data_IF_066018927075
#
_entry.id   IF_066018927075
#
_cell.length_a   1.000
_cell.length_b   1.000
_cell.length_c   1.000
_cell.angle_alpha   90.00
_cell.angle_beta   90.00
_cell.angle_gamma   90.00
#
_symmetry.space_group_name_H-M   'P 1'
#
loop_
_entity.id
_entity.type
_entity.pdbx_description
1 polymer ?
#
# COMPACT_ATOMS: atom_id res chain seq x y z
N UNK A 1 39.87 13.55 56.37
CA UNK A 1 39.07 12.45 56.32
C UNK A 1 38.08 12.73 54.76
N UNK A 2 38.01 11.89 53.93
CA UNK A 2 36.72 11.38 53.95
C UNK A 2 35.50 12.03 53.73
N UNK A 3 34.83 12.17 52.74
CA UNK A 3 34.17 11.87 51.41
C UNK A 3 33.44 12.34 50.09
N UNK A 4 34.36 12.87 49.33
CA UNK A 4 33.55 11.99 47.67
C UNK A 4 31.89 12.08 47.95
N UNK A 5 31.10 12.45 46.70
CA UNK A 5 30.80 11.83 45.51
C UNK A 5 30.16 13.10 44.55
N UNK A 6 30.78 13.05 43.26
CA UNK A 6 30.09 12.66 41.98
C UNK A 6 29.30 13.72 41.51
N UNK A 7 29.65 15.15 40.84
CA UNK A 7 28.63 15.89 39.85
C UNK A 7 28.88 14.87 38.48
N UNK A 8 28.58 14.29 37.93
CA UNK A 8 28.22 13.96 36.61
C UNK A 8 27.00 13.01 36.42
N UNK A 9 25.88 13.62 35.93
CA UNK A 9 25.17 12.72 34.96
C UNK A 9 24.51 13.91 33.79
N UNK A 10 25.27 14.11 32.80
CA UNK A 10 24.11 14.60 31.45
C UNK A 10 23.65 12.98 30.59
N UNK A 11 23.11 13.80 29.65
CA UNK A 11 22.42 12.56 28.97
C UNK A 11 21.28 11.66 29.43
N UNK A 12 19.86 12.15 29.10
CA UNK A 12 18.73 11.58 28.75
C UNK A 12 19.09 9.70 28.16
N UNK A 13 18.27 8.82 29.20
CA UNK A 13 18.62 7.38 29.08
C UNK A 13 17.04 7.16 27.45
N UNK A 14 16.77 8.20 27.52
CA UNK A 14 15.73 8.14 26.21
C UNK A 14 15.72 8.37 25.13
N UNK A 15 17.47 8.82 24.64
CA UNK A 15 17.90 8.83 23.29
C UNK A 15 18.97 7.83 23.01
N UNK A 16 18.45 6.46 23.35
CA UNK A 16 19.37 5.21 23.04
C UNK A 16 18.88 4.99 21.56
N UNK A 17 19.03 5.24 20.60
CA UNK A 17 19.53 5.08 18.89
C UNK A 17 20.07 4.02 19.05
N UNK A 18 18.40 3.39 19.30
CA UNK A 18 18.58 1.72 18.60
C UNK A 18 19.21 1.85 17.27
N UNK A 19 20.65 1.34 17.11
CA UNK A 19 21.45 1.63 15.77
C UNK A 19 20.14 0.77 15.26
N UNK A 20 19.44 0.70 14.58
CA UNK A 20 18.90 0.17 13.44
C UNK A 20 20.04 -0.85 13.03
N UNK A 21 20.20 -1.94 12.83
CA UNK A 21 21.59 -2.11 12.16
C UNK A 21 20.93 -3.37 10.91
N UNK A 22 21.28 -3.20 10.03
CA UNK A 22 21.23 -4.14 8.84
C UNK A 22 21.63 -5.33 9.13
N UNK A 23 20.54 -6.46 9.17
CA UNK A 23 21.22 -8.15 9.90
C UNK A 23 21.75 -8.26 8.50
N UNK A 24 22.60 -8.53 8.49
CA UNK A 24 23.42 -9.04 7.19
C UNK A 24 22.64 -10.80 7.12
N UNK A 25 22.45 -11.46 5.83
CA UNK A 25 21.99 -12.29 5.07
C UNK A 25 20.50 -12.72 5.77
N UNK A 26 19.65 -11.44 6.22
CA UNK A 26 18.69 -12.08 6.42
C UNK A 26 17.55 -11.25 5.63
N UNK A 27 16.65 -11.88 5.08
CA UNK A 27 15.43 -11.03 4.41
C UNK A 27 14.43 -11.26 5.05
N UNK A 28 13.09 -10.09 4.62
CA UNK A 28 11.89 -10.31 4.87
C UNK A 28 11.05 -10.35 3.75
N UNK A 29 9.92 -11.80 3.89
CA UNK A 29 9.45 -11.48 2.63
C UNK A 29 7.98 -11.44 2.98
N UNK A 30 6.75 -10.23 2.33
CA UNK A 30 5.46 -9.78 2.65
C UNK A 30 4.82 -10.21 1.24
N UNK A 31 3.98 -11.65 1.23
CA UNK A 31 3.18 -11.67 0.04
C UNK A 31 1.93 -10.36 0.30
N UNK A 32 1.67 -9.68 -1.10
CA UNK A 32 0.47 -9.10 -1.23
C UNK A 32 -0.21 -9.41 -2.74
N UNK A 33 -1.22 -8.78 -2.27
CA UNK A 33 -2.09 -8.41 -3.34
C UNK A 33 -2.69 -7.21 -3.91
N UNK A 34 -2.73 -6.88 -5.26
CA UNK A 34 -2.69 -5.57 -5.72
C UNK A 34 -3.17 -5.69 -6.94
N UNK A 35 -4.25 -4.50 -7.33
CA UNK A 35 -5.19 -4.90 -8.39
C UNK A 35 -6.47 -4.11 -8.29
N UNK A 36 -7.34 -4.46 -8.93
CA UNK A 36 -8.91 -3.56 -9.32
C UNK A 36 -9.98 -4.38 -9.58
N UNK A 37 -10.97 -4.21 -8.99
CA UNK A 37 -12.55 -4.89 -9.14
C UNK A 37 -13.40 -3.40 -10.04
N UNK A 38 -14.01 -3.96 -11.01
CA UNK A 38 -14.89 -3.05 -11.23
C UNK A 38 -16.18 -3.79 -11.99
N UNK A 39 -17.21 -3.11 -11.73
CA UNK A 39 -18.71 -3.33 -12.09
C UNK A 39 -19.31 -2.14 -13.31
N UNK A 40 -20.11 -2.82 -14.21
CA UNK A 40 -20.86 -2.07 -15.04
C UNK A 40 -22.20 -1.16 -14.65
N UNK A 41 -22.34 0.16 -14.40
CA UNK A 41 -23.66 0.79 -13.32
C UNK A 41 -25.04 0.44 -14.16
N UNK A 42 -25.96 0.31 -13.42
CA UNK A 42 -27.22 -0.02 -14.27
C UNK A 42 -27.46 0.84 -14.99
N UNK A 43 -26.87 2.47 -14.98
CA UNK A 43 -27.57 3.60 -15.46
C UNK A 43 -26.12 4.61 -15.54
N UNK A 44 -25.73 5.21 -16.65
CA UNK A 44 -24.95 5.92 -16.92
C UNK A 44 -24.97 7.13 -15.81
N UNK A 45 -23.97 7.27 -15.11
CA UNK A 45 -24.23 8.44 -13.88
C UNK A 45 -24.71 10.31 -14.86
N UNK A 46 -24.77 11.13 -13.99
CA UNK A 46 -24.88 12.50 -14.41
C UNK A 46 -23.89 12.99 -14.84
N UNK A 47 -22.13 12.26 -14.67
CA UNK A 47 -21.02 12.56 -14.85
C UNK A 47 -20.74 12.08 -16.48
N UNK A 48 -21.22 11.25 -16.48
CA UNK A 48 -21.12 9.93 -17.94
C UNK A 48 -19.95 8.88 -17.20
N UNK A 49 -20.05 8.71 -16.06
CA UNK A 49 -19.45 7.28 -15.75
C UNK A 49 -20.49 6.43 -16.03
N UNK A 50 -19.24 5.15 -16.10
CA UNK A 50 -20.21 3.74 -16.77
C UNK A 50 -19.99 2.14 -15.64
N UNK A 51 -18.92 2.41 -15.20
CA UNK A 51 -18.22 1.60 -13.86
C UNK A 51 -18.32 2.11 -12.81
N UNK A 52 -18.17 1.42 -11.83
CA UNK A 52 -17.79 1.29 -10.63
C UNK A 52 -16.69 0.73 -10.84
N UNK A 53 -15.75 0.93 -10.16
CA UNK A 53 -14.28 0.62 -9.42
C UNK A 53 -13.76 0.33 -8.18
N UNK A 54 -12.67 -0.16 -7.84
CA UNK A 54 -12.34 -0.65 -6.58
C UNK A 54 -10.66 -0.95 -6.38
N UNK A 55 -9.65 -0.23 -6.82
CA UNK A 55 -8.46 -0.48 -6.52
C UNK A 55 -8.06 -0.96 -5.05
N UNK A 56 -6.86 -1.66 -5.15
CA UNK A 56 -6.79 -2.26 -3.61
C UNK A 56 -4.95 -2.20 -3.55
N UNK A 57 -4.64 -2.24 -2.51
CA UNK A 57 -3.62 -3.48 -1.96
C UNK A 57 -4.07 -4.00 -0.83
N UNK A 58 -4.19 -5.28 -0.78
CA UNK A 58 -4.31 -6.25 0.60
C UNK A 58 -3.01 -7.52 0.95
N UNK A 59 -3.05 -7.15 2.17
CA UNK A 59 -2.14 -8.73 2.59
C UNK A 59 -2.64 -9.59 1.80
N UNK A 60 -1.58 -10.95 1.26
CA UNK A 60 -2.27 -12.25 0.69
C UNK A 60 -2.91 -13.18 1.98
N UNK A 61 -1.86 -13.36 3.18
CA UNK A 61 -2.32 -13.79 4.19
C UNK A 61 -3.26 -12.52 5.22
N UNK A 62 -3.96 -13.31 6.15
CA UNK A 62 -4.80 -12.32 7.25
C UNK A 62 -3.50 -12.11 8.21
N UNK A 63 -2.24 -11.29 7.71
CA UNK A 63 -1.77 -9.86 8.42
C UNK A 63 -1.78 -8.75 8.47
N UNK A 64 -1.08 -7.82 9.76
CA UNK A 64 -1.63 -6.36 9.51
C UNK A 64 -0.61 -5.82 8.67
N UNK A 65 -0.77 -5.15 7.44
CA UNK A 65 0.51 -4.37 6.71
C UNK A 65 1.09 -3.56 7.28
N UNK A 66 -0.16 -2.81 8.02
CA UNK A 66 0.60 -1.36 8.56
C UNK A 66 2.06 -1.84 9.75
N UNK A 67 1.80 -2.57 10.57
CA UNK A 67 2.82 -3.10 11.16
C UNK A 67 4.31 -2.49 10.96
N UNK A 68 4.58 -2.59 8.92
CA UNK A 68 6.01 -3.04 8.49
C UNK A 68 5.77 -1.13 7.13
N UNK A 69 4.37 -1.39 6.69
CA UNK A 69 3.91 -0.18 5.84
C UNK A 69 3.34 0.80 6.53
N UNK A 70 4.56 2.26 6.84
CA UNK A 70 3.99 3.75 7.17
C UNK A 70 2.41 4.06 6.31
N UNK A 71 2.44 4.20 5.31
CA UNK A 71 1.04 4.72 4.19
C UNK A 71 1.53 4.02 2.96
N UNK A 72 0.27 3.89 2.02
CA UNK A 72 -0.33 4.15 0.85
C UNK A 72 -0.14 5.14 0.13
N UNK A 73 1.05 4.89 -1.10
CA UNK A 73 -0.01 6.07 -1.93
C UNK A 73 -0.21 5.74 -3.12
N UNK A 74 -1.55 6.10 -3.74
CA UNK A 74 -2.06 5.57 -5.14
C UNK A 74 -2.37 6.94 -5.75
N UNK A 75 -1.17 7.06 -6.96
CA UNK A 75 -0.79 7.84 -8.01
C UNK A 75 -1.14 7.62 -9.43
N UNK A 76 -2.20 7.98 -9.81
CA UNK A 76 -2.82 7.93 -11.03
C UNK A 76 -3.02 8.93 -12.01
N UNK A 77 -3.55 9.01 -13.40
CA UNK A 77 -4.11 10.00 -14.40
C UNK A 77 -5.68 9.64 -14.97
N UNK A 78 -6.49 10.42 -14.93
CA UNK A 78 -7.75 9.65 -15.15
C UNK A 78 -7.89 10.31 -16.56
N UNK A 79 -6.85 11.28 -17.36
CA UNK A 79 -7.01 11.58 -18.52
C UNK A 79 -7.43 13.25 -18.35
N UNK A 80 -7.76 13.68 -17.11
CA UNK A 80 -8.36 14.37 -17.02
C UNK A 80 -7.53 15.80 -15.74
N UNK A 81 -6.85 14.98 -14.88
CA UNK A 81 -5.81 15.41 -13.56
C UNK A 81 -5.12 14.25 -13.38
N UNK A 82 -3.99 14.88 -12.46
CA UNK A 82 -3.23 13.78 -11.50
C UNK A 82 -3.95 13.84 -10.34
N UNK A 83 -4.36 12.60 -10.28
CA UNK A 83 -5.25 12.22 -8.66
C UNK A 83 -3.98 11.35 -7.89
N UNK A 84 -3.79 11.84 -6.98
CA UNK A 84 -2.96 11.24 -5.72
C UNK A 84 -3.65 11.53 -4.27
N UNK A 85 -3.82 9.70 -4.11
CA UNK A 85 -4.48 9.11 -2.54
C UNK A 85 -3.81 8.81 -1.54
N UNK A 86 -3.65 9.04 -0.31
CA UNK A 86 -2.56 8.72 0.87
C UNK A 86 -3.78 8.24 1.66
N UNK A 87 -3.19 7.09 2.23
CA UNK A 87 -3.63 5.89 3.24
C UNK A 87 -2.66 5.81 4.39
N UNK A 88 -2.96 5.73 5.72
CA UNK A 88 -1.66 5.43 6.65
C UNK A 88 -2.29 4.48 7.31
N UNK A 89 -3.81 4.03 6.68
CA UNK A 89 -4.00 3.12 8.16
C UNK A 89 -5.24 1.91 6.73
N UNK A 90 -5.05 0.90 6.90
CA UNK A 90 -5.81 0.03 6.01
C UNK A 90 -7.32 0.11 6.60
N UNK A 91 -8.17 -0.10 5.63
CA UNK A 91 -8.34 -0.70 4.38
C UNK A 91 -7.51 0.07 3.16
N UNK A 92 -6.50 -0.35 2.14
CA UNK A 92 -5.54 0.68 1.57
C UNK A 92 -6.94 0.25 0.03
N UNK A 93 -7.63 1.06 0.02
CA UNK A 93 -8.46 1.05 -1.14
C UNK A 93 -9.30 2.40 -1.64
N UNK A 94 -9.20 2.20 -2.97
CA UNK A 94 -10.22 3.01 -3.56
C UNK A 94 -11.17 2.81 -4.11
N UNK A 95 -12.48 3.75 -4.01
CA UNK A 95 -13.68 3.35 -4.24
C UNK A 95 -13.87 4.21 -5.46
N UNK A 96 -14.32 4.21 -6.44
CA UNK A 96 -14.15 5.45 -7.54
C UNK A 96 -15.34 5.12 -8.43
N UNK A 97 -15.62 6.43 -9.48
CA UNK A 97 -16.15 5.74 -10.64
C UNK A 97 -15.52 6.39 -11.75
N UNK A 98 -16.01 5.82 -13.58
CA UNK A 98 -14.91 6.20 -14.03
C UNK A 98 -15.84 5.40 -15.95
N UNK A 99 -15.64 5.74 -16.46
CA UNK A 99 -15.44 5.37 -18.13
C UNK A 99 -13.51 5.11 -18.78
N UNK A 100 -12.72 5.25 -17.83
CA UNK A 100 -11.47 5.17 -18.52
C UNK A 100 -10.55 4.06 -17.90
N UNK A 101 -10.01 3.43 -18.86
CA UNK A 101 -8.35 2.14 -18.19
C UNK A 101 -7.65 3.33 -18.17
N UNK A 102 -6.84 3.18 -16.76
CA UNK A 102 -5.73 4.28 -16.70
C UNK A 102 -4.59 3.24 -15.92
N UNK A 103 -3.02 3.80 -16.20
CA UNK A 103 -1.85 3.22 -15.21
C UNK A 103 -1.94 3.98 -14.04
N UNK A 104 -1.89 3.17 -12.85
CA UNK A 104 -1.83 3.23 -11.31
C UNK A 104 -0.80 3.05 -10.53
N UNK A 105 0.09 3.49 -10.36
CA UNK A 105 1.24 3.97 -9.40
C UNK A 105 0.73 3.60 -7.65
N UNK A 106 1.26 2.19 -7.66
CA UNK A 106 0.59 2.27 -5.71
C UNK A 106 2.32 2.09 -5.35
N UNK A 107 2.55 3.13 -4.52
CA UNK A 107 3.70 3.09 -3.65
C UNK A 107 3.78 3.13 -2.45
N UNK A 108 4.26 1.98 -1.74
CA UNK A 108 4.01 1.70 -0.21
C UNK A 108 5.56 1.88 0.00
N UNK A 109 5.29 2.83 1.36
CA UNK A 109 6.28 3.47 1.94
C UNK A 109 6.63 2.88 3.50
N UNK A 110 7.75 2.48 4.24
CA UNK A 110 7.78 1.48 5.40
C UNK A 110 8.05 2.60 6.23
N UNK A 111 7.60 1.40 7.68
CA UNK A 111 8.21 2.62 9.25
C UNK A 111 9.55 2.77 8.95
N UNK A 112 10.56 1.70 8.66
CA UNK A 112 11.95 2.09 8.80
C UNK A 112 12.11 2.93 7.49
N UNK A 113 12.49 4.28 8.00
CA UNK A 113 12.71 5.20 6.83
C UNK A 113 14.18 5.05 5.88
N UNK A 114 14.81 3.87 6.52
CA UNK A 114 16.11 3.80 5.83
C UNK A 114 15.69 2.64 4.34
N UNK A 115 14.86 1.64 4.65
CA UNK A 115 13.84 1.00 3.54
C UNK A 115 13.55 1.72 2.70
N UNK A 116 13.73 1.69 1.05
CA UNK A 116 13.06 2.22 0.26
C UNK A 116 12.00 2.25 -0.36
N UNK A 117 11.07 2.93 -0.40
CA UNK A 117 9.68 2.85 -1.25
C UNK A 117 9.68 1.89 -2.20
N UNK A 118 8.74 0.85 -2.29
CA UNK A 118 8.43 -0.14 -2.91
C UNK A 118 7.35 0.62 -4.16
N UNK A 119 7.20 0.19 -5.26
CA UNK A 119 6.08 0.86 -6.11
C UNK A 119 5.52 -0.38 -7.13
N UNK A 120 4.68 -0.45 -7.57
CA UNK A 120 4.02 -1.33 -8.20
C UNK A 120 3.29 -0.77 -8.83
N UNK A 121 2.97 -1.17 -10.46
CA UNK A 121 2.08 -0.33 -11.70
C UNK A 121 1.02 -1.18 -11.97
N UNK A 122 0.12 -1.18 -11.42
CA UNK A 122 -1.19 -1.50 -12.30
C UNK A 122 -1.96 -0.67 -13.25
N UNK A 123 -2.41 -1.72 -14.40
CA UNK A 123 -3.61 -0.74 -14.95
C UNK A 123 -4.92 -1.38 -14.27
N UNK A 124 -5.39 -0.18 -14.43
CA UNK A 124 -6.93 0.16 -14.03
C UNK A 124 -7.81 -0.52 -15.39
N UNK A 125 -8.53 -1.91 -15.11
CA UNK A 125 -9.36 -2.39 -16.25
C UNK A 125 -10.12 -2.23 -15.58
N UNK A 126 -11.42 -1.96 -16.92
CA UNK A 126 -12.99 -1.57 -16.45
C UNK A 126 -13.63 -2.79 -17.41
N UNK A 127 -13.02 -3.52 -18.71
CA UNK A 127 -13.74 -3.90 -19.33
C UNK A 127 -13.53 -5.44 -19.60
N UNK A 128 -12.09 -5.88 -19.32
CA UNK A 128 -11.77 -7.28 -19.92
C UNK A 128 -10.31 -7.40 -18.54
N UNK A 129 -10.66 -8.83 -18.03
CA UNK A 129 -11.33 -9.98 -18.49
C UNK A 129 -12.90 -9.93 -17.38
N UNK A 130 -13.55 -9.67 -17.84
CA UNK A 130 -15.33 -10.03 -17.45
C UNK A 130 -15.39 -12.07 -16.75
N UNK A 131 -15.67 -11.82 -15.41
CA UNK A 131 -16.03 -12.86 -14.68
C UNK A 131 -17.71 -12.86 -14.21
N UNK A 132 -17.71 -14.15 -14.38
CA UNK A 132 -19.54 -13.74 -13.91
C UNK A 132 -19.51 -14.51 -12.24
N UNK A 133 -19.88 -14.24 -11.70
CA UNK A 133 -20.21 -14.48 -10.01
C UNK A 133 -21.11 -15.48 -9.94
N UNK A 134 -21.01 -16.28 -8.76
CA UNK A 134 -21.95 -17.32 -8.67
C UNK A 134 -23.79 -16.87 -8.70
N UNK A 135 -23.96 -15.38 -8.09
CA UNK A 135 -24.90 -14.72 -8.03
C UNK A 135 -25.53 -13.94 -9.88
N UNK A 136 -24.41 -14.19 -11.05
CA UNK A 136 -25.21 -13.95 -12.39
C UNK A 136 -24.63 -12.94 -12.78
N UNK A 137 -23.58 -11.46 -11.74
CA UNK A 137 -23.01 -10.50 -11.35
C UNK A 137 -22.08 -10.61 -12.51
N UNK A 138 -21.30 -9.91 -13.57
CA UNK A 138 -20.73 -9.63 -14.19
C UNK A 138 -19.91 -8.65 -13.65
N UNK A 139 -18.48 -8.97 -13.23
CA UNK A 139 -17.69 -8.37 -12.81
C UNK A 139 -16.04 -8.28 -13.43
N UNK A 140 -15.59 -7.01 -13.49
CA UNK A 140 -13.74 -7.17 -13.83
C UNK A 140 -13.36 -7.51 -12.33
N UNK A 141 -12.29 -8.63 -13.06
CA UNK A 141 -11.09 -8.32 -11.79
C UNK A 141 -9.56 -8.73 -12.38
N UNK A 142 -8.99 -8.01 -11.96
CA UNK A 142 -7.41 -7.67 -12.34
C UNK A 142 -6.67 -7.82 -11.12
N UNK A 143 -6.42 -8.80 -10.54
CA UNK A 143 -5.75 -8.84 -9.57
C UNK A 143 -4.64 -9.92 -9.54
N UNK A 144 -3.29 -9.52 -8.83
CA UNK A 144 -1.95 -9.93 -8.83
C UNK A 144 -1.46 -10.02 -7.80
N UNK A 145 -0.63 -10.88 -7.67
CA UNK A 145 0.33 -12.13 -6.55
C UNK A 145 1.84 -10.80 -6.59
N UNK A 146 2.17 -10.43 -5.78
CA UNK A 146 3.71 -10.02 -5.46
C UNK A 146 4.17 -9.96 -3.83
N UNK A 147 5.51 -10.31 -4.17
CA UNK A 147 6.11 -10.59 -2.56
C UNK A 147 7.30 -9.09 -2.88
N UNK A 148 6.54 -8.17 -1.55
CA UNK A 148 7.86 -7.23 -0.83
C UNK A 148 8.98 -7.92 -0.40
N UNK A 149 10.18 -7.89 -0.79
CA UNK A 149 11.13 -8.71 -0.41
C UNK A 149 12.18 -7.36 -0.42
N UNK A 150 12.57 -7.74 1.27
CA UNK A 150 13.42 -6.30 1.63
C UNK A 150 14.50 -7.36 2.46
N UNK A 151 15.87 -6.92 2.53
CA UNK A 151 17.06 -7.49 3.23
C UNK A 151 17.02 -6.53 4.43
N UNK A 152 16.68 -5.85 5.23
CA UNK A 152 16.42 -4.93 6.14
C UNK A 152 15.46 -5.52 7.20
N UNK A 153 15.83 -6.21 7.67
CA UNK A 153 15.08 -6.42 8.96
C UNK A 153 15.95 -5.86 10.41
N UNK A 154 14.88 -4.67 10.77
CA UNK A 154 15.13 -3.58 11.92
C UNK A 154 14.02 -4.14 12.64
N UNK A 155 14.49 -4.74 14.13
CA UNK A 155 14.13 -5.16 15.17
C UNK A 155 14.06 -4.07 15.91
#
# INVERSE_FOLDING_TARGET
MSLALFPWLPFSILDLRMSVARMVGVQFVKPIVYGNTAKVLDSIDEEGNTHEWTLFLRPYCDEDLSIFIKKVEFKYNDGYQFCRKVFEEPPYEIVERGSTEFRVRICMYFIDSNEKPVTVSHTLNLTEPLITLEDGTACVVGEYYDEIVSPLVCF
#
